data_IF_287270521481
#
_entry.id   IF_287270521481
#
_cell.length_a   1.000
_cell.length_b   1.000
_cell.length_c   1.000
_cell.angle_alpha   90.00
_cell.angle_beta   90.00
_cell.angle_gamma   90.00
#
_symmetry.space_group_name_H-M   'P 1'
#
loop_
_entity.id
_entity.type
_entity.pdbx_description
1 polymer ?
#
# COMPACT_ATOMS: atom_id res chain seq x y z
N UNK A 1 -68.51 0.66 28.39
CA UNK A 1 -67.80 1.12 26.97
C UNK A 1 -66.95 2.30 27.28
N UNK A 2 -65.85 2.76 26.91
CA UNK A 2 -64.96 2.92 25.78
C UNK A 2 -63.60 2.38 26.03
N UNK A 3 -64.24 2.43 24.08
CA UNK A 3 -62.92 2.26 23.19
C UNK A 3 -61.62 3.06 22.76
N UNK A 4 -60.68 3.01 23.16
CA UNK A 4 -59.81 3.13 21.61
C UNK A 4 -58.23 2.38 22.03
N UNK A 5 -57.73 1.82 21.32
CA UNK A 5 -56.08 1.80 21.01
C UNK A 5 -55.65 2.55 20.89
N UNK A 6 -54.53 2.82 22.05
CA UNK A 6 -53.38 4.19 21.61
C UNK A 6 -51.75 2.87 21.83
N UNK A 7 -51.55 2.34 20.67
CA UNK A 7 -50.17 1.57 20.79
C UNK A 7 -49.41 3.08 21.35
N UNK A 8 -48.50 2.60 22.34
CA UNK A 8 -47.73 3.08 22.88
C UNK A 8 -46.54 3.02 22.09
N UNK A 9 -46.28 4.14 20.65
CA UNK A 9 -45.04 3.85 19.97
C UNK A 9 -43.50 3.77 20.93
N UNK A 10 -42.87 3.13 20.86
CA UNK A 10 -41.71 2.52 20.89
C UNK A 10 -40.80 2.95 19.73
N UNK A 11 -40.18 4.41 20.25
CA UNK A 11 -39.05 5.07 19.57
C UNK A 11 -37.76 4.30 19.38
N UNK A 12 -37.73 3.34 18.44
CA UNK A 12 -36.56 2.68 18.31
C UNK A 12 -36.11 2.61 17.36
N UNK A 13 -35.52 4.93 17.36
CA UNK A 13 -34.57 5.43 16.92
C UNK A 13 -33.12 4.41 17.47
N UNK A 14 -32.79 3.56 17.26
CA UNK A 14 -31.32 2.91 17.56
C UNK A 14 -30.50 3.52 16.51
N UNK A 15 -30.20 4.90 16.63
CA UNK A 15 -29.12 5.68 16.38
C UNK A 15 -27.71 6.06 17.20
N UNK A 16 -26.96 4.28 16.94
CA UNK A 16 -26.09 4.19 18.34
C UNK A 16 -24.63 3.95 16.72
N UNK A 17 -24.43 5.25 16.69
CA UNK A 17 -22.69 5.29 16.30
C UNK A 17 -21.99 4.42 16.94
N UNK A 18 -21.38 3.57 15.37
CA UNK A 18 -20.09 3.41 14.89
C UNK A 18 -19.46 3.35 13.65
N UNK A 19 -19.95 5.04 13.43
CA UNK A 19 -19.20 5.40 11.94
C UNK A 19 -17.99 5.33 12.07
N UNK A 20 -17.56 4.53 10.91
CA UNK A 20 -16.20 4.75 10.50
C UNK A 20 -15.07 3.73 10.74
N UNK A 21 -15.37 2.53 10.58
CA UNK A 21 -14.28 1.35 9.41
C UNK A 21 -13.90 2.12 8.52
N UNK A 22 -13.26 3.34 8.62
CA UNK A 22 -12.31 4.15 8.25
C UNK A 22 -10.88 2.72 7.91
N UNK A 23 -10.99 1.79 6.78
CA UNK A 23 -9.73 1.08 6.51
C UNK A 23 -8.97 1.92 5.66
N UNK A 24 -8.37 3.13 6.16
CA UNK A 24 -7.36 4.00 5.55
C UNK A 24 -6.56 3.44 4.71
N UNK A 25 -6.63 2.71 3.40
CA UNK A 25 -6.48 1.67 2.64
C UNK A 25 -5.11 2.54 2.64
N UNK A 26 -3.81 1.95 3.29
CA UNK A 26 -2.38 2.33 2.96
C UNK A 26 -2.64 2.84 1.29
N UNK A 27 -2.78 3.61 0.76
CA UNK A 27 -2.35 3.59 -0.53
C UNK A 27 -0.85 3.16 -0.81
N UNK A 28 -0.40 1.77 -1.39
CA UNK A 28 1.05 1.67 -2.10
C UNK A 28 1.49 3.31 -2.70
N UNK A 29 2.68 3.46 -1.74
CA UNK A 29 3.83 3.99 -2.16
C UNK A 29 4.41 4.04 -3.87
N UNK A 30 4.88 2.48 -3.78
CA UNK A 30 5.51 2.16 -4.70
C UNK A 30 5.22 0.53 -5.00
N UNK A 31 5.26 -0.27 -5.83
CA UNK A 31 5.23 -1.94 -6.07
C UNK A 31 6.95 -2.00 -6.39
N UNK A 32 7.58 -2.97 -5.30
CA UNK A 32 8.56 -3.79 -5.89
C UNK A 32 9.00 -4.43 -7.01
N UNK A 33 9.45 -4.43 -8.34
CA UNK A 33 9.96 -4.23 -9.20
C UNK A 33 10.46 -6.09 -9.21
N UNK A 34 11.30 -6.56 -8.33
CA UNK A 34 11.63 -7.39 -8.17
C UNK A 34 10.74 -8.80 -6.88
N UNK A 35 10.09 -8.51 -6.39
CA UNK A 35 9.13 -9.28 -5.83
C UNK A 35 7.61 -9.51 -5.91
N UNK A 36 7.36 -7.83 -6.55
CA UNK A 36 6.06 -7.68 -6.99
C UNK A 36 5.26 -7.30 -5.64
N UNK A 37 5.70 -7.40 -4.41
CA UNK A 37 4.93 -6.38 -3.30
C UNK A 37 4.91 -4.95 -3.42
N UNK A 38 4.56 -4.69 -2.38
CA UNK A 38 3.55 -2.91 -2.59
C UNK A 38 4.35 -2.48 -1.58
N UNK A 39 4.66 -1.39 -1.58
CA UNK A 39 5.85 -0.40 -0.61
C UNK A 39 5.05 0.50 -0.29
N UNK A 40 4.57 0.46 1.40
CA UNK A 40 4.15 0.96 1.77
C UNK A 40 4.44 2.24 2.54
N UNK A 41 5.85 2.61 2.45
CA UNK A 41 6.59 3.64 3.16
C UNK A 41 7.91 3.98 2.08
N UNK A 42 8.23 4.82 1.63
CA UNK A 42 9.47 5.75 0.79
C UNK A 42 11.08 5.37 1.68
N UNK A 43 10.68 5.09 2.73
CA UNK A 43 11.74 5.09 3.43
C UNK A 43 12.73 3.33 3.22
N UNK A 44 11.14 2.53 2.74
CA UNK A 44 11.53 1.13 2.50
C UNK A 44 11.67 0.98 0.64
N UNK A 45 11.94 2.03 0.84
CA UNK A 45 12.07 1.93 -1.21
C UNK A 45 13.10 2.26 -2.00
N UNK A 46 13.85 1.80 -2.81
CA UNK A 46 15.00 2.31 -2.95
C UNK A 46 14.88 2.50 -4.76
N UNK A 47 15.29 3.71 -5.21
CA UNK A 47 15.48 3.88 -6.44
C UNK A 47 16.43 3.07 -7.37
N UNK A 48 16.84 2.46 -8.16
CA UNK A 48 17.97 2.42 -8.98
C UNK A 48 17.88 2.95 -10.25
N UNK A 49 19.17 3.68 -10.21
CA UNK A 49 20.03 4.90 -11.24
C UNK A 49 20.18 3.71 -12.39
N UNK A 50 19.54 3.85 -13.51
CA UNK A 50 19.93 3.45 -14.88
C UNK A 50 18.92 2.37 -14.99
N UNK A 51 17.41 2.73 -14.30
CA UNK A 51 16.75 1.80 -14.64
C UNK A 51 15.16 1.95 -14.37
N UNK A 52 15.07 2.81 -13.51
CA UNK A 52 14.12 3.90 -12.88
C UNK A 52 13.33 2.50 -11.89
N UNK A 53 13.70 1.48 -11.75
CA UNK A 53 13.22 0.38 -10.91
C UNK A 53 13.24 0.56 -9.45
N UNK A 54 11.93 0.48 -8.76
CA UNK A 54 11.67 0.37 -7.60
C UNK A 54 11.75 -0.84 -6.54
N UNK A 55 12.45 -0.95 -5.93
CA UNK A 55 12.93 -2.00 -4.79
C UNK A 55 12.80 -1.92 -3.89
N UNK A 56 11.94 -3.11 -3.16
CA UNK A 56 12.47 -2.79 -1.45
C UNK A 56 13.60 -3.04 -0.64
N UNK A 57 14.46 -2.15 0.17
CA UNK A 57 15.51 -1.77 0.65
C UNK A 57 15.79 -3.37 1.41
N UNK A 58 15.12 -4.21 1.79
CA UNK A 58 15.45 -6.11 2.18
C UNK A 58 15.37 -6.76 0.81
N UNK A 59 14.91 -6.42 -0.56
CA UNK A 59 15.01 -6.93 -1.68
C UNK A 59 16.35 -6.63 -2.08
N UNK A 60 16.69 -5.15 -2.14
CA UNK A 60 18.16 -5.01 -2.89
C UNK A 60 19.15 -6.01 -3.02
N UNK A 61 19.57 -6.62 -2.46
CA UNK A 61 20.76 -7.48 -1.95
C UNK A 61 20.52 -8.85 -2.90
N UNK A 62 19.27 -9.46 -2.79
CA UNK A 62 19.12 -10.02 -3.83
C UNK A 62 18.86 -9.67 -5.43
N UNK A 63 18.08 -8.89 -5.37
CA UNK A 63 18.03 -7.99 -7.00
C UNK A 63 19.20 -7.38 -7.32
N UNK A 64 20.59 -6.94 -6.62
CA UNK A 64 21.85 -7.00 -7.04
C UNK A 64 22.68 -8.24 -7.67
N UNK A 65 22.88 -8.85 -6.47
CA UNK A 65 22.83 -9.99 -7.48
C UNK A 65 22.54 -11.13 -8.66
N UNK A 66 21.48 -10.66 -9.02
CA UNK A 66 20.67 -11.13 -10.40
C UNK A 66 20.96 -9.90 -11.59
N UNK A 67 21.38 -8.92 -11.09
CA UNK A 67 21.58 -8.01 -11.82
C UNK A 67 22.74 -7.30 -11.52
N UNK A 68 23.78 -7.98 -11.49
CA UNK A 68 25.55 -7.64 -11.10
C UNK A 68 25.76 -7.80 -12.69
N UNK A 69 25.68 -7.86 -13.31
CA UNK A 69 26.20 -8.04 -14.71
C UNK A 69 25.51 -6.79 -15.62
N UNK A 70 24.90 -6.45 -15.06
CA UNK A 70 23.38 -5.12 -16.07
C UNK A 70 24.14 -3.87 -15.63
N UNK A 71 24.45 -3.72 -14.42
CA UNK A 71 25.41 -2.76 -13.45
C UNK A 71 26.51 -2.29 -14.25
N UNK A 72 27.51 -3.45 -14.14
CA UNK A 72 28.73 -3.36 -14.59
C UNK A 72 28.70 -3.41 -16.41
N UNK A 73 27.87 -3.13 -16.70
CA UNK A 73 27.93 -3.09 -18.66
C UNK A 73 27.73 -1.59 -18.46
N UNK A 74 26.53 -1.01 -17.90
CA UNK A 74 26.48 0.57 -17.59
C UNK A 74 27.47 1.11 -17.33
N UNK A 75 28.54 0.78 -16.19
CA UNK A 75 29.35 1.48 -16.08
C UNK A 75 30.66 1.75 -17.50
N UNK A 76 30.98 0.27 -17.75
CA UNK A 76 31.57 0.59 -18.98
C UNK A 76 31.62 1.42 -20.27
N UNK A 77 29.93 1.61 -20.27
CA UNK A 77 29.61 2.47 -21.50
C UNK A 77 29.78 4.00 -20.89
N UNK A 78 29.27 3.89 -20.01
CA UNK A 78 29.38 5.35 -19.05
C UNK A 78 31.04 5.99 -18.92
N UNK A 79 32.18 5.36 -19.64
CA UNK A 79 33.49 6.10 -19.20
C UNK A 79 34.13 5.67 -20.80
N UNK A 80 33.45 5.81 -21.82
CA UNK A 80 33.45 6.49 -23.14
C UNK A 80 32.83 7.54 -24.10
#
# INVERSE_FOLDING_TARGET
MIYTDRYFSAAETDFSSDDVYTKREKRAYAYCEHCGFAIYSPDDALIVDGSEDVIHLACWGEYCGEHMFDFAKIAAERDR
#
